data_IF_229706334768
#
_entry.id   IF_229706334768
#
_cell.length_a   1.000
_cell.length_b   1.000
_cell.length_c   1.000
_cell.angle_alpha   90.00
_cell.angle_beta   90.00
_cell.angle_gamma   90.00
#
_symmetry.space_group_name_H-M   'P 1'
#
loop_
_entity.id
_entity.type
_entity.pdbx_description
1 polymer ?
#
# COMPACT_ATOMS: atom_id res chain seq x y z
N UNK A 1 7.61 -12.52 13.27
CA UNK A 1 6.83 -11.24 12.62
C UNK A 1 5.60 -11.73 11.95
N UNK A 2 4.49 -11.25 12.39
CA UNK A 2 3.25 -11.14 11.82
C UNK A 2 3.12 -10.77 10.44
N UNK A 3 3.26 -11.53 9.23
CA UNK A 3 3.13 -11.34 7.74
C UNK A 3 1.83 -11.59 7.53
N UNK A 4 0.83 -10.95 8.38
CA UNK A 4 -0.59 -11.51 7.94
C UNK A 4 -0.94 -10.06 8.33
N UNK A 5 -2.42 -9.55 7.72
CA UNK A 5 -3.39 -8.86 7.87
C UNK A 5 -4.36 -9.11 8.71
N UNK A 6 -5.23 -8.23 9.42
CA UNK A 6 -6.47 -8.80 9.42
C UNK A 6 -7.43 -7.51 9.76
N UNK A 7 -8.50 -7.81 9.93
CA UNK A 7 -9.32 -7.19 10.02
C UNK A 7 -10.48 -7.16 11.49
N UNK A 8 -10.70 -6.42 11.86
CA UNK A 8 -11.13 -7.05 13.49
C UNK A 8 -12.57 -5.88 13.71
N UNK A 9 -13.78 -6.95 13.02
CA UNK A 9 -15.18 -6.45 13.08
C UNK A 9 -15.46 -5.86 14.56
N UNK A 10 -16.16 -4.73 15.08
CA UNK A 10 -16.96 -4.68 16.10
C UNK A 10 -17.40 -6.40 16.81
N UNK A 11 -17.17 -6.94 17.55
CA UNK A 11 -17.92 -7.76 18.46
C UNK A 11 -18.15 -8.78 17.51
N UNK A 12 -16.95 -9.31 16.61
CA UNK A 12 -17.00 -10.39 16.34
C UNK A 12 -15.50 -11.17 15.68
N UNK A 13 -15.67 -12.26 15.50
CA UNK A 13 -14.02 -12.84 14.95
C UNK A 13 -13.14 -11.80 14.25
N UNK A 14 -12.05 -11.72 14.39
CA UNK A 14 -11.01 -11.03 13.43
C UNK A 14 -10.67 -12.25 12.08
N UNK A 15 -11.03 -11.71 10.74
CA UNK A 15 -10.94 -12.49 9.73
C UNK A 15 -9.08 -11.81 9.29
N UNK A 16 -8.67 -12.92 8.63
CA UNK A 16 -7.25 -12.61 7.68
C UNK A 16 -7.50 -11.79 6.54
N UNK A 17 -7.21 -10.89 6.29
CA UNK A 17 -7.22 -10.48 4.70
C UNK A 17 -6.19 -10.90 3.74
N UNK A 18 -4.89 -10.60 4.45
CA UNK A 18 -3.45 -11.06 3.31
C UNK A 18 -2.65 -11.79 3.99
N UNK A 19 -2.07 -12.67 3.42
CA UNK A 19 -0.85 -13.44 3.89
C UNK A 19 -0.27 -14.07 2.79
N UNK A 20 1.14 -14.04 2.59
CA UNK A 20 1.94 -14.88 1.58
C UNK A 20 2.94 -15.40 2.24
N UNK A 21 2.62 -16.82 1.52
CA UNK A 21 3.67 -17.95 1.85
C UNK A 21 5.30 -17.28 1.78
N UNK A 22 5.99 -17.60 2.71
CA UNK A 22 7.40 -17.19 2.09
C UNK A 22 7.43 -15.70 1.94
N UNK A 23 7.45 -15.04 2.31
CA UNK A 23 7.08 -13.40 2.42
C UNK A 23 6.67 -12.30 3.51
N UNK A 24 7.31 -11.75 3.86
CA UNK A 24 7.14 -10.71 4.77
C UNK A 24 6.66 -9.21 3.98
N UNK A 25 5.72 -8.89 5.24
CA UNK A 25 4.69 -7.86 4.61
C UNK A 25 5.56 -6.84 5.31
N UNK A 26 6.02 -5.57 4.04
CA UNK A 26 6.47 -4.50 4.49
C UNK A 26 5.63 -3.22 4.78
N UNK A 27 4.35 -3.24 4.44
CA UNK A 27 4.17 -1.93 4.20
C UNK A 27 2.44 -2.68 3.49
N UNK A 28 1.60 -2.08 3.78
CA UNK A 28 0.18 -1.84 3.27
C UNK A 28 -0.89 -0.51 3.51
N UNK A 29 -2.03 -0.43 2.51
CA UNK A 29 -2.74 0.26 2.29
C UNK A 29 -4.21 0.15 1.83
N UNK A 30 -5.23 0.47 3.10
CA UNK A 30 -6.57 0.46 2.49
C UNK A 30 -7.24 1.43 1.91
N UNK A 31 -7.59 1.89 0.73
CA UNK A 31 -8.90 2.09 -0.49
C UNK A 31 -10.06 1.90 0.53
N UNK A 32 -10.85 2.47 1.61
CA UNK A 32 -12.18 2.26 2.03
C UNK A 32 -13.34 2.76 0.59
N UNK A 33 -12.74 3.38 0.04
CA UNK A 33 -13.81 3.66 -0.70
C UNK A 33 -14.48 2.99 -2.13
N UNK A 34 -12.97 2.30 -2.42
CA UNK A 34 -13.16 1.08 -3.24
C UNK A 34 -13.33 -0.15 -2.67
N UNK A 35 -13.00 -0.57 -1.31
CA UNK A 35 -12.67 -1.98 -0.06
C UNK A 35 -11.69 -2.41 -0.95
N UNK A 36 -10.56 -1.89 -0.78
CA UNK A 36 -9.03 -2.54 -1.59
C UNK A 36 -8.19 -2.28 -0.71
N UNK A 37 -7.37 -3.24 -0.67
CA UNK A 37 -6.08 -3.76 0.25
C UNK A 37 -5.31 -3.68 -0.80
N UNK A 38 -4.01 -2.79 -0.50
CA UNK A 38 -2.53 -2.96 -1.55
C UNK A 38 -1.66 -3.17 -0.65
N UNK A 39 -0.94 -4.12 -1.17
CA UNK A 39 0.42 -4.77 -0.07
C UNK A 39 1.61 -5.00 -0.94
N UNK A 40 2.08 -4.18 -0.11
CA UNK A 40 3.87 -4.27 -0.44
C UNK A 40 4.28 -5.40 0.48
N UNK A 41 4.91 -6.75 -0.46
CA UNK A 41 6.09 -7.95 0.22
C UNK A 41 7.06 -7.73 -0.54
N UNK A 42 7.95 -8.42 0.70
CA UNK A 42 9.02 -8.89 0.10
C UNK A 42 9.44 -10.25 0.20
N UNK A 43 10.07 -11.16 -0.40
CA UNK A 43 10.12 -12.50 0.29
C UNK A 43 11.36 -12.79 1.21
N UNK A 44 10.69 -13.55 1.86
CA UNK A 44 11.23 -13.93 3.23
C UNK A 44 12.76 -14.38 2.25
N UNK A 45 13.90 -13.56 3.28
CA UNK A 45 15.15 -14.42 2.70
C UNK A 45 15.51 -15.38 3.33
N UNK A 46 15.73 -16.67 2.36
CA UNK A 46 16.62 -17.37 2.52
C UNK A 46 18.10 -16.97 3.12
N UNK A 47 17.89 -16.77 4.79
CA UNK A 47 19.11 -16.25 5.28
C UNK A 47 21.18 -16.41 4.87
N UNK A 48 20.74 -17.34 3.83
CA UNK A 48 22.08 -17.48 2.65
C UNK A 48 22.51 -16.27 1.47
N UNK A 49 20.89 -15.40 1.26
CA UNK A 49 21.20 -14.78 0.12
C UNK A 49 20.89 -13.11 1.25
N UNK A 50 21.92 -12.71 1.25
CA UNK A 50 21.95 -11.35 1.34
C UNK A 50 21.25 -10.37 0.97
N UNK A 51 21.19 -10.37 -0.47
CA UNK A 51 20.65 -9.74 -1.26
C UNK A 51 19.37 -10.07 -2.28
N UNK A 52 18.09 -10.27 -2.03
CA UNK A 52 17.22 -10.95 -2.84
C UNK A 52 15.98 -9.51 -2.11
N UNK A 53 16.58 -8.92 -3.61
CA UNK A 53 15.84 -7.52 -3.78
C UNK A 53 14.17 -7.51 -4.18
N UNK A 54 13.63 -8.90 -4.37
CA UNK A 54 12.73 -9.34 -5.12
C UNK A 54 11.48 -9.05 -3.76
N UNK A 55 10.84 -7.37 -4.58
CA UNK A 55 9.60 -7.01 -3.79
C UNK A 55 8.39 -7.14 -4.86
N UNK A 56 7.19 -7.73 -3.94
CA UNK A 56 6.37 -7.61 -5.09
C UNK A 56 4.69 -6.66 -4.15
N UNK A 57 4.07 -5.91 -5.37
CA UNK A 57 2.78 -5.42 -4.69
C UNK A 57 1.78 -6.60 -5.16
N UNK A 58 0.79 -6.94 -4.34
CA UNK A 58 -0.54 -7.43 -4.39
C UNK A 58 -2.29 -6.47 -4.10
N UNK A 59 -2.62 -6.70 -5.13
CA UNK A 59 -3.77 -5.52 -5.21
C UNK A 59 -5.20 -6.40 -4.41
N UNK A 60 -5.44 -6.46 -3.45
CA UNK A 60 -7.03 -7.02 -3.13
C UNK A 60 -7.76 -6.30 -3.07
N UNK A 61 -9.35 -7.03 -3.49
CA UNK A 61 -10.86 -6.40 -3.58
C UNK A 61 -10.83 -7.00 -1.88
N UNK A 62 -11.45 -6.48 -0.82
CA UNK A 62 -12.23 -6.83 0.41
C UNK A 62 -13.59 -7.29 -0.10
N UNK A 63 -14.02 -8.11 0.10
CA UNK A 63 -15.64 -8.66 -0.06
C UNK A 63 -15.96 -9.18 1.55
N UNK A 64 -17.19 -8.12 1.81
CA UNK A 64 -18.14 -8.77 2.82
C UNK A 64 -18.91 -9.32 2.37
N UNK A 65 -19.62 -10.55 3.40
CA UNK A 65 -20.76 -11.52 3.33
C UNK A 65 -21.74 -11.74 4.52
N UNK A 66 -22.74 -11.36 4.57
CA UNK A 66 -23.14 -11.77 5.56
C UNK A 66 -23.60 -12.87 5.77
N UNK A 67 -23.54 -13.11 7.25
CA UNK A 67 -23.76 -14.91 7.57
C UNK A 67 -24.33 -14.65 8.64
N UNK A 68 -25.44 -15.87 9.55
CA UNK A 68 -25.68 -15.82 10.32
C UNK A 68 -25.14 -17.08 11.12
N UNK A 69 -24.81 -16.68 12.42
CA UNK A 69 -24.43 -17.87 13.09
C UNK A 69 -25.35 -18.81 13.93
N UNK A 70 -24.87 -20.07 14.59
CA UNK A 70 -25.43 -21.27 14.92
C UNK A 70 -26.78 -20.49 15.98
N UNK A 71 -26.77 -19.11 16.64
CA UNK A 71 -27.38 -18.68 17.19
C UNK A 71 -28.58 -17.62 16.57
N UNK A 72 -28.34 -17.16 15.67
CA UNK A 72 -29.38 -16.67 14.85
C UNK A 72 -29.01 -15.04 14.71
N UNK A 73 -28.00 -14.86 15.26
CA UNK A 73 -27.24 -13.34 14.86
C UNK A 73 -26.73 -13.50 13.76
N UNK A 74 -27.10 -12.18 12.79
CA UNK A 74 -26.50 -11.97 11.56
C UNK A 74 -25.79 -10.87 12.04
N UNK A 75 -23.95 -11.52 11.19
CA UNK A 75 -22.65 -11.24 11.30
C UNK A 75 -22.07 -10.92 10.02
N UNK A 76 -21.13 -10.23 9.80
CA UNK A 76 -20.75 -10.17 8.76
C UNK A 76 -19.05 -10.80 8.63
N UNK A 77 -18.86 -11.50 7.69
CA UNK A 77 -17.58 -12.30 7.30
C UNK A 77 -16.52 -10.97 6.29
N UNK A 78 -15.50 -11.71 6.67
CA UNK A 78 -14.49 -10.37 5.58
C UNK A 78 -13.48 -11.43 5.32
N UNK A 79 -12.93 -11.06 3.75
CA UNK A 79 -12.24 -12.31 3.26
C UNK A 79 -11.48 -10.89 1.88
N UNK A 80 -10.37 -11.27 1.77
CA UNK A 80 -9.82 -10.81 0.40
C UNK A 80 -9.16 -11.41 -0.44
N UNK A 81 -9.80 -11.44 -1.91
CA UNK A 81 -9.51 -11.77 -3.16
C UNK A 81 -8.74 -10.91 -3.83
N UNK A 82 -7.37 -11.51 -4.78
CA UNK A 82 -6.28 -11.17 -5.32
C UNK A 82 -6.86 -10.41 -6.53
N UNK A 83 -6.46 -9.36 -7.29
CA UNK A 83 -6.90 -8.51 -8.01
C UNK A 83 -5.90 -8.75 -9.32
N UNK A 84 -4.89 -8.36 -8.80
CA UNK A 84 -3.47 -8.50 -9.41
C UNK A 84 -2.17 -8.57 -8.72
N UNK A 85 -1.50 -8.93 -9.32
CA UNK A 85 0.32 -9.09 -8.52
C UNK A 85 1.38 -8.34 -9.45
N UNK A 86 1.97 -7.55 -9.06
CA UNK A 86 2.90 -6.53 -9.26
C UNK A 86 4.18 -7.00 -9.14
N UNK A 87 4.81 -8.10 -10.23
CA UNK A 87 6.22 -8.42 -9.73
C UNK A 87 7.39 -7.77 -9.59
N UNK A 88 8.88 -8.15 -9.34
CA UNK A 88 10.17 -7.22 -9.20
C UNK A 88 10.36 -6.15 -9.23
N UNK A 89 9.71 -5.46 -8.23
CA UNK A 89 10.05 -4.20 -7.59
C UNK A 89 11.28 -4.45 -6.96
N UNK A 90 12.18 -3.37 -8.12
CA UNK A 90 13.88 -3.02 -7.28
C UNK A 90 14.21 -1.99 -6.91
N UNK A 91 13.27 -1.75 -5.93
CA UNK A 91 13.23 -0.54 -4.65
C UNK A 91 14.03 -0.88 -3.60
N UNK A 92 14.88 -0.37 -2.88
CA UNK A 92 15.18 -0.03 -1.44
C UNK A 92 14.07 0.54 -0.60
N UNK A 93 12.89 0.04 -0.08
CA UNK A 93 12.21 0.61 0.62
C UNK A 93 12.28 0.04 2.45
N UNK A 94 12.10 1.39 3.12
CA UNK A 94 12.67 1.23 4.79
C UNK A 94 11.71 0.20 5.29
N UNK A 95 12.14 -0.49 6.28
CA UNK A 95 11.20 -2.05 6.80
C UNK A 95 10.23 -0.48 7.36
N UNK A 96 10.21 -0.03 8.08
CA UNK A 96 9.03 1.06 8.58
C UNK A 96 8.15 2.07 8.50
N UNK A 97 8.32 1.65 6.55
CA UNK A 97 7.57 2.81 5.78
C UNK A 97 6.28 2.44 5.50
N UNK A 98 5.15 3.85 6.43
CA UNK A 98 3.86 3.67 5.92
C UNK A 98 3.67 4.09 4.55
N UNK A 99 3.33 3.33 3.26
CA UNK A 99 3.35 3.71 1.74
C UNK A 99 2.06 4.32 2.09
N UNK A 100 1.87 5.39 1.19
CA UNK A 100 0.90 5.72 0.81
C UNK A 100 0.59 5.37 -0.82
N UNK A 101 -0.82 4.79 -1.13
CA UNK A 101 -1.47 4.44 -2.14
C UNK A 101 -2.55 5.71 -2.12
N UNK A 102 -3.09 6.05 -3.32
CA UNK A 102 -3.80 6.60 -4.01
C UNK A 102 -4.34 5.87 -5.27
N UNK A 103 -5.79 6.50 -6.01
CA UNK A 103 -6.79 5.89 -6.96
C UNK A 103 -6.46 7.48 -7.95
N UNK A 104 -6.64 7.55 -9.06
CA UNK A 104 -6.81 8.84 -10.02
C UNK A 104 -7.66 8.50 -10.93
N UNK A 105 -8.68 8.79 -10.83
CA UNK A 105 -9.88 8.83 -12.12
C UNK A 105 -9.13 9.27 -13.34
N UNK A 106 -9.27 8.23 -14.57
CA UNK A 106 -9.45 8.89 -15.75
C UNK A 106 -10.66 9.37 -16.61
N UNK A 107 -10.08 9.91 -17.81
CA UNK A 107 -11.61 10.85 -18.45
C UNK A 107 -12.21 9.40 -19.22
N UNK A 108 -11.35 8.11 -19.08
CA UNK A 108 -12.72 7.43 -19.37
C UNK A 108 -13.16 6.59 -18.13
N UNK A 109 -13.46 6.93 -17.40
CA UNK A 109 -13.80 6.57 -16.24
C UNK A 109 -13.00 5.39 -15.40
N UNK A 110 -11.88 4.70 -16.12
CA UNK A 110 -10.86 4.16 -15.05
C UNK A 110 -9.89 5.04 -14.11
N UNK A 111 -9.77 3.49 -13.15
CA UNK A 111 -9.49 4.01 -12.08
C UNK A 111 -7.63 3.68 -11.84
N UNK A 112 -6.83 4.30 -12.42
CA UNK A 112 -5.24 3.98 -11.70
C UNK A 112 -4.46 4.21 -10.39
N UNK A 113 -4.03 3.23 -9.75
CA UNK A 113 -3.54 3.34 -8.44
C UNK A 113 -2.24 3.63 -8.25
N UNK A 114 -1.64 4.56 -7.73
CA UNK A 114 -0.68 5.28 -7.12
C UNK A 114 0.06 4.89 -6.32
N UNK A 115 1.23 5.20 -6.22
CA UNK A 115 2.16 4.78 -4.78
C UNK A 115 3.34 5.81 -4.64
N UNK A 116 3.10 6.03 -3.20
CA UNK A 116 4.39 6.87 -3.44
C UNK A 116 5.53 6.70 -2.35
N UNK A 117 6.31 6.11 -3.00
CA UNK A 117 7.56 5.37 -2.20
C UNK A 117 9.12 5.58 -1.94
N UNK A 118 9.55 5.23 -0.90
CA UNK A 118 10.87 5.46 -1.21
C UNK A 118 11.80 4.30 -2.17
N UNK A 119 13.11 4.88 -2.43
CA UNK A 119 14.17 4.09 -3.36
C UNK A 119 15.23 4.79 -2.47
N UNK A 120 15.97 4.09 -1.59
CA UNK A 120 16.74 4.45 -0.82
C UNK A 120 18.22 4.18 -1.48
N UNK A 121 17.97 3.01 -2.58
CA UNK A 121 19.02 3.14 -4.13
C UNK A 121 19.74 4.27 -4.33
N UNK A 122 18.66 4.97 -4.71
CA UNK A 122 18.90 6.15 -5.44
C UNK A 122 18.81 7.69 -4.82
N UNK A 123 18.46 7.50 -3.41
CA UNK A 123 18.01 8.54 -2.60
C UNK A 123 17.02 9.57 -3.13
N UNK A 124 15.61 8.68 -3.59
CA UNK A 124 14.48 9.41 -3.90
C UNK A 124 13.43 8.87 -3.21
N UNK A 125 12.62 10.08 -3.53
CA UNK A 125 10.64 9.48 -2.96
C UNK A 125 10.40 9.53 -4.72
N UNK A 126 9.75 8.03 -5.11
CA UNK A 126 8.99 8.29 -6.47
C UNK A 126 7.42 7.94 -6.44
N UNK A 127 6.81 8.56 -7.46
CA UNK A 127 5.28 8.33 -7.67
C UNK A 127 5.48 7.36 -8.45
N UNK A 128 4.75 5.82 -8.03
CA UNK A 128 4.48 5.14 -9.50
C UNK A 128 3.29 4.85 -9.26
N UNK A 129 2.71 4.55 -10.46
CA UNK A 129 1.55 4.08 -11.00
C UNK A 129 1.85 2.32 -11.35
N UNK A 130 0.18 1.69 -10.92
CA UNK A 130 0.12 0.48 -10.55
C UNK A 130 -1.07 0.06 -11.71
N UNK A 131 -0.12 0.26 -12.88
CA UNK A 131 -0.96 -0.14 -14.37
C UNK A 131 -0.66 -1.81 -14.52
N UNK A 132 -1.00 -2.25 -15.66
CA UNK A 132 -0.48 -3.71 -16.27
C UNK A 132 1.25 -3.81 -16.01
N UNK A 133 2.01 -2.68 -15.70
CA UNK A 133 2.82 -2.45 -15.60
C UNK A 133 3.63 -1.36 -14.44
N UNK A 134 4.43 -1.91 -13.43
CA UNK A 134 4.69 -0.47 -12.51
C UNK A 134 5.58 0.55 -13.41
N UNK A 135 5.15 1.85 -13.33
CA UNK A 135 5.90 2.88 -14.32
C UNK A 135 6.10 3.85 -13.07
N UNK A 136 7.69 4.67 -12.86
CA UNK A 136 7.88 5.31 -12.15
C UNK A 136 7.40 6.58 -13.21
N UNK A 137 6.38 7.85 -12.05
CA UNK A 137 5.39 8.55 -12.92
C UNK A 137 6.26 9.93 -12.61
N UNK A 138 6.81 10.26 -11.62
CA UNK A 138 7.69 11.38 -11.24
C UNK A 138 8.68 10.75 -10.14
N UNK A 139 9.63 11.99 -9.61
CA UNK A 139 10.32 11.64 -8.62
C UNK A 139 10.91 12.67 -8.02
N UNK A 140 11.24 12.97 -6.29
CA UNK A 140 11.83 14.14 -5.33
C UNK A 140 13.03 13.58 -4.89
N UNK A 141 14.10 14.30 -5.21
CA UNK A 141 15.36 13.76 -4.15
C UNK A 141 15.26 14.24 -3.06
N UNK A 142 15.72 13.50 -1.86
CA UNK A 142 15.75 13.44 -0.68
C UNK A 142 16.70 12.86 -0.03
N UNK A 143 17.33 13.40 0.60
CA UNK A 143 18.65 13.39 1.75
C UNK A 143 17.83 12.36 2.77
N UNK A 144 18.69 11.44 3.47
CA UNK A 144 17.97 10.07 4.83
C UNK A 144 16.68 9.94 4.74
N UNK A 145 16.54 9.05 3.34
CA UNK A 145 15.04 8.36 3.39
C UNK A 145 14.89 6.82 4.22
N UNK A 146 16.21 6.34 4.40
CA UNK A 146 16.21 5.54 5.51
C UNK A 146 15.62 6.04 6.80
N UNK A 147 15.58 7.35 6.88
CA UNK A 147 14.67 7.47 8.20
C UNK A 147 13.47 8.02 8.10
N UNK A 148 12.88 8.10 6.70
CA UNK A 148 11.10 8.32 5.94
C UNK A 148 10.82 7.36 7.05
N UNK A 149 9.36 7.47 7.82
CA UNK A 149 8.39 6.66 8.40
C UNK A 149 6.87 6.81 7.45
N UNK A 150 7.03 7.94 6.43
CA UNK A 150 5.85 7.29 6.01
C UNK A 150 5.25 8.80 4.86
N UNK A 151 4.19 8.37 4.06
CA UNK A 151 4.11 9.88 3.51
C UNK A 151 2.27 9.72 4.04
N UNK A 152 1.47 11.07 3.54
CA UNK A 152 0.40 11.52 4.45
C UNK A 152 -0.28 12.55 3.56
N UNK A 153 -1.62 12.52 3.28
CA UNK A 153 -2.28 13.54 2.68
C UNK A 153 -2.91 14.09 3.28
N UNK A 154 -2.81 15.73 3.45
CA UNK A 154 -2.65 16.99 4.18
C UNK A 154 -4.32 16.91 4.43
N UNK A 155 -5.18 17.23 3.20
CA UNK A 155 -6.41 17.66 3.16
C UNK A 155 -7.52 17.02 2.96
N UNK A 156 -6.84 15.62 3.20
CA UNK A 156 -8.54 14.45 4.01
C UNK A 156 -8.95 13.81 1.97
N UNK A 157 -8.72 14.63 1.34
CA UNK A 157 -9.03 13.66 0.03
C UNK A 157 -8.33 12.64 0.02
N UNK A 158 -8.60 11.45 1.22
CA UNK A 158 -7.98 10.63 1.20
C UNK A 158 -7.46 9.21 0.30
N UNK A 159 -8.97 9.22 -0.53
CA UNK A 159 -8.91 8.30 -2.04
C UNK A 159 -9.60 8.45 -3.45
N UNK A 160 -9.14 8.40 -4.44
CA UNK A 160 -9.66 8.96 -5.37
C UNK A 160 -9.53 10.72 -5.88
N UNK A 161 -8.30 10.41 -6.45
CA UNK A 161 -7.84 11.66 -7.31
C UNK A 161 -8.17 11.97 -8.33
N UNK A 162 -9.09 13.34 -8.92
CA UNK A 162 -9.36 14.06 -9.73
C UNK A 162 -7.87 14.01 -11.10
N UNK A 163 -7.65 13.61 -12.13
CA UNK A 163 -7.19 13.67 -13.08
C UNK A 163 -6.67 15.33 -13.08
N UNK A 164 -5.53 16.25 -12.96
CA UNK A 164 -4.67 17.50 -12.87
C UNK A 164 -5.27 18.08 -11.44
N UNK A 165 -5.46 17.33 -10.51
CA UNK A 165 -5.61 17.75 -8.88
C UNK A 165 -4.17 17.85 -8.22
N UNK A 166 -3.74 19.41 -7.74
CA UNK A 166 -2.83 19.60 -7.10
C UNK A 166 -3.52 19.22 -5.48
N UNK A 167 -2.46 18.41 -5.07
CA UNK A 167 -2.81 17.24 -3.68
C UNK A 167 -1.65 17.88 -2.71
N UNK A 168 -1.72 18.22 -1.77
CA UNK A 168 -0.54 18.29 -0.70
C UNK A 168 -0.33 16.96 -0.03
N UNK A 169 0.73 16.51 0.25
CA UNK A 169 1.46 15.37 0.82
C UNK A 169 2.69 15.98 2.04
N UNK A 170 2.32 15.23 2.92
CA UNK A 170 3.35 15.22 4.07
C UNK A 170 4.32 14.10 3.84
N UNK A 171 5.62 14.72 3.77
CA UNK A 171 6.34 13.16 4.06
C UNK A 171 7.24 13.07 5.53
N UNK A 172 7.08 12.08 5.99
CA UNK A 172 7.18 12.19 7.47
C UNK A 172 8.60 11.28 7.65
N UNK A 173 9.67 11.78 7.89
CA UNK A 173 11.07 11.65 8.69
C UNK A 173 11.09 11.28 10.23
N UNK A 174 11.67 10.87 10.74
CA UNK A 174 11.97 10.73 12.36
C UNK A 174 11.91 11.79 12.73
N UNK A 175 13.10 12.78 12.10
CA UNK A 175 13.36 14.16 12.73
C UNK A 175 12.71 15.44 12.31
N UNK A 176 11.50 15.24 10.85
CA UNK A 176 11.08 16.65 10.23
C UNK A 176 10.29 15.50 9.93
N UNK A 177 9.13 16.85 9.01
CA UNK A 177 7.61 16.71 8.30
C UNK A 177 8.60 17.54 6.87
N UNK A 178 8.76 17.16 5.79
CA UNK A 178 8.54 18.18 4.68
C UNK A 178 7.17 17.99 3.93
N UNK A 179 6.54 19.10 3.56
CA UNK A 179 5.06 19.36 2.94
C UNK A 179 5.78 20.00 1.21
N UNK A 180 4.87 18.97 0.52
CA UNK A 180 5.04 19.06 -1.10
C UNK A 180 3.65 19.14 -1.50
N UNK A 181 3.47 19.65 -2.69
CA UNK A 181 2.70 19.20 -3.94
C UNK A 181 2.85 18.38 -4.73
N UNK A 182 1.93 17.42 -4.85
CA UNK A 182 1.75 16.39 -5.78
C UNK A 182 0.88 16.74 -6.95
N UNK A 183 1.03 16.57 -8.12
CA UNK A 183 0.56 17.16 -9.16
C UNK A 183 -0.21 15.96 -10.48
#
# INVERSE_FOLDING_TARGET
MNNRIYVFPKSATSYELANEIGKTIISYSIDENFSQLLVLYSNEMDWKRVNSTSQLFVLYKITEEDYTDDFGKKLKRYYAIKLVIYHNIKKKIPKSFAARFFSVKQSDGTLIYHGILPNMKDDQLEIISLNNQIKTEGYEDFKDLKNCLGVATIDGKESCLKSNSRNKIAIIFKNRVVVMDIF
#
